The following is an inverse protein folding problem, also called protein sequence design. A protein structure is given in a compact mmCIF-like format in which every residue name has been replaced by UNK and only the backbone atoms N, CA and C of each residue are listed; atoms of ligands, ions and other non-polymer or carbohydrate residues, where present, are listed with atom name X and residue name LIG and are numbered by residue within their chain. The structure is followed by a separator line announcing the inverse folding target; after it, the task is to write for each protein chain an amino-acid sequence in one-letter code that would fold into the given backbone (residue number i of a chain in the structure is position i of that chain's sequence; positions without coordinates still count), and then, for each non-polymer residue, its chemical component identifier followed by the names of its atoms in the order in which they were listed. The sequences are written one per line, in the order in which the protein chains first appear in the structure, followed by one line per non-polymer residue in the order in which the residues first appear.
data_IF_323351091715
#
_entry.id   IF_323351091715
#
_cell.length_a   1.000
_cell.length_b   1.000
_cell.length_c   1.000
_cell.angle_alpha   90.00
_cell.angle_beta   90.00
_cell.angle_gamma   90.00
#
_symmetry.space_group_name_H-M   'P 1'
#
loop_
_entity.id
_entity.type
_entity.pdbx_description
1 polymer ?
#
# COMPACT_ATOMS: atom_id res chain seq x y z
N UNK A 1 -17.51 1.14 54.25
CA UNK A 1 -17.77 1.79 53.34
C UNK A 1 -16.85 0.79 51.87
N UNK A 2 -16.66 0.40 51.39
CA UNK A 2 -15.83 0.22 50.50
C UNK A 2 -15.66 0.71 49.02
N UNK A 3 -14.71 1.64 48.26
CA UNK A 3 -14.69 2.10 47.48
C UNK A 3 -14.30 1.36 46.72
N UNK A 4 -15.38 0.52 45.56
CA UNK A 4 -14.89 -0.32 44.45
C UNK A 4 -14.43 0.68 43.42
N UNK A 5 -13.25 1.01 43.39
CA UNK A 5 -12.24 1.64 41.98
C UNK A 5 -12.63 1.06 40.76
N UNK A 6 -13.14 1.38 39.62
CA UNK A 6 -13.63 0.83 38.90
C UNK A 6 -12.80 1.27 37.85
N UNK A 7 -11.56 0.46 37.52
CA UNK A 7 -10.56 0.75 36.60
C UNK A 7 -11.55 1.13 35.51
N UNK A 8 -11.21 2.36 34.98
CA UNK A 8 -11.56 2.17 33.45
C UNK A 8 -10.51 1.77 32.61
N UNK A 9 -10.78 0.41 31.51
CA UNK A 9 -10.19 0.42 31.10
C UNK A 9 -10.40 0.74 29.71
N UNK A 10 -9.58 2.12 29.07
CA UNK A 10 -9.22 1.89 27.78
C UNK A 10 -9.26 1.31 27.17
N UNK A 11 -10.34 0.68 26.13
CA UNK A 11 -10.35 -0.02 25.38
C UNK A 11 -9.04 0.27 24.29
N UNK A 12 -7.87 -0.55 24.21
CA UNK A 12 -6.67 -0.31 23.32
C UNK A 12 -7.71 -0.14 22.08
N UNK A 13 -7.01 0.64 21.00
CA UNK A 13 -7.76 1.23 19.77
C UNK A 13 -6.97 -0.52 18.90
N UNK A 14 -7.88 -1.31 18.27
CA UNK A 14 -7.53 -2.14 17.42
C UNK A 14 -7.77 -1.73 16.20
N UNK A 15 -6.51 -2.23 15.37
CA UNK A 15 -6.65 -2.02 13.31
C UNK A 15 -6.35 -3.25 12.99
N UNK A 16 -6.96 -3.42 11.33
CA UNK A 16 -6.22 -4.19 10.86
C UNK A 16 -5.83 -3.25 9.77
N UNK A 17 -4.87 -3.98 8.75
CA UNK A 17 -3.80 -3.78 7.96
C UNK A 17 -4.52 -4.11 6.57
N UNK A 18 -4.78 -3.93 5.18
CA UNK A 18 -4.94 -4.64 4.01
C UNK A 18 -3.92 -4.28 3.42
N UNK A 19 -3.38 -5.35 2.30
CA UNK A 19 -2.28 -5.30 1.36
C UNK A 19 -2.92 -4.40 0.82
N UNK A 20 -3.76 -3.65 0.24
CA UNK A 20 -3.81 -2.66 -0.28
C UNK A 20 -3.95 -1.20 0.23
N UNK A 21 -2.95 -1.59 1.50
CA UNK A 21 -3.51 -0.15 2.39
C UNK A 21 -4.35 0.43 2.92
N UNK A 22 -5.51 -0.35 2.90
CA UNK A 22 -6.24 0.15 3.58
C UNK A 22 -6.20 -0.09 4.99
N UNK A 23 -6.86 0.85 6.02
CA UNK A 23 -6.91 0.51 7.15
C UNK A 23 -8.42 0.31 8.02
N UNK A 24 -8.84 -0.03 8.93
CA UNK A 24 -10.21 -0.65 9.68
C UNK A 24 -9.90 -0.53 10.98
N UNK A 25 -10.88 0.32 11.75
CA UNK A 25 -10.91 -0.03 13.09
C UNK A 25 -11.55 -1.29 13.48
N UNK A 26 -11.13 -2.35 14.29
CA UNK A 26 -11.74 -3.70 14.64
C UNK A 26 -12.24 -3.56 16.39
N UNK A 27 -12.70 -4.45 16.48
CA UNK A 27 -12.43 -5.13 17.87
C UNK A 27 -12.07 -6.50 18.36
N UNK A 28 -13.07 -7.03 19.35
CA UNK A 28 -12.07 -8.27 19.67
C UNK A 28 -10.96 -9.10 19.23
N UNK A 29 -9.96 -8.70 18.53
CA UNK A 29 -8.86 -9.20 17.48
C UNK A 29 -8.10 -9.93 19.00
N UNK A 30 -8.74 -11.57 18.21
CA UNK A 30 -7.50 -12.22 18.41
C UNK A 30 -7.16 -13.32 18.33
N UNK A 31 -6.57 -14.47 17.80
CA UNK A 31 -6.10 -15.63 17.68
C UNK A 31 -6.18 -16.51 18.19
N UNK A 32 -7.40 -17.40 17.36
CA UNK A 32 -7.67 -18.60 17.52
C UNK A 32 -6.84 -20.20 17.51
N UNK A 33 -7.57 -21.53 16.97
CA UNK A 33 -6.64 -21.94 16.68
C UNK A 33 -6.47 -22.30 15.46
N UNK A 34 -5.25 -23.16 15.40
CA UNK A 34 -4.55 -23.13 13.88
C UNK A 34 -3.97 -21.59 13.18
N UNK A 35 -3.42 -20.95 14.36
CA UNK A 35 -3.01 -19.43 13.56
C UNK A 35 -4.23 -17.99 12.92
N UNK A 36 -5.68 -18.88 13.47
CA UNK A 36 -6.26 -18.06 12.53
C UNK A 36 -6.63 -16.68 13.47
N UNK A 37 -6.41 -15.67 12.87
CA UNK A 37 -6.87 -14.84 13.50
C UNK A 37 -9.11 -13.91 13.19
N UNK A 38 -9.36 -13.98 14.15
CA UNK A 38 -10.73 -13.44 13.99
C UNK A 38 -10.89 -11.34 14.82
N UNK A 39 -11.75 -10.80 14.04
CA UNK A 39 -12.38 -9.49 14.51
C UNK A 39 -13.83 -9.58 14.53
N UNK A 40 -13.80 -8.65 15.31
CA UNK A 40 -15.41 -8.21 15.43
C UNK A 40 -15.22 -6.96 14.44
N UNK A 41 -15.95 -7.06 13.14
CA UNK A 41 -16.39 -5.96 12.24
C UNK A 41 -17.92 -5.64 12.43
N UNK A 42 -18.42 -4.28 12.74
CA UNK A 42 -19.11 -4.14 12.77
C UNK A 42 -20.70 -4.96 13.27
N UNK A 43 -19.85 -5.75 14.28
CA UNK A 43 -20.88 -6.31 15.65
C UNK A 43 -20.88 -7.69 15.14
N UNK A 44 -20.01 -8.04 13.60
CA UNK A 44 -19.94 -9.39 13.14
C UNK A 44 -18.72 -9.99 13.83
N UNK A 45 -18.52 -11.31 13.89
CA UNK A 45 -17.07 -11.77 14.00
C UNK A 45 -16.50 -12.47 12.44
N UNK A 46 -15.62 -11.77 11.90
CA UNK A 46 -15.23 -12.35 10.60
C UNK A 46 -13.81 -12.85 10.91
N UNK A 47 -13.13 -14.15 10.29
CA UNK A 47 -12.08 -14.54 10.06
C UNK A 47 -11.30 -13.61 8.99
N UNK A 48 -10.45 -13.57 9.65
CA UNK A 48 -9.11 -12.81 8.72
C UNK A 48 -8.75 -13.54 7.37
N UNK A 49 -8.37 -13.41 6.55
CA UNK A 49 -7.81 -13.94 5.45
C UNK A 49 -6.27 -13.58 5.41
N UNK A 50 -5.14 -14.34 5.39
CA UNK A 50 -3.89 -14.01 5.29
C UNK A 50 -3.62 -13.78 4.14
N UNK A 51 -2.65 -12.33 3.55
CA UNK A 51 -2.44 -11.97 2.35
C UNK A 51 -3.49 -10.94 2.10
N UNK A 52 -4.75 -10.83 2.23
CA UNK A 52 -5.81 -10.08 2.01
C UNK A 52 -5.86 -8.76 3.26
N UNK A 53 -5.42 -9.31 4.25
CA UNK A 53 -5.43 -8.86 5.89
C UNK A 53 -3.79 -9.16 5.87
N UNK A 54 -2.51 -7.88 5.77
CA UNK A 54 -1.39 -7.89 6.16
C UNK A 54 -0.57 -7.97 7.69
N UNK A 55 -1.27 -7.11 8.47
CA UNK A 55 -1.17 -7.32 9.79
C UNK A 55 -2.48 -6.78 10.23
N UNK A 56 -2.23 -6.76 11.87
CA UNK A 56 -3.32 -6.31 13.34
C UNK A 56 -2.23 -5.91 14.03
N UNK A 57 -2.81 -4.49 14.07
CA UNK A 57 -2.44 -3.55 14.97
C UNK A 57 -3.29 -3.14 16.47
N UNK A 58 -2.85 -3.92 17.81
CA UNK A 58 -3.22 -3.42 18.85
C UNK A 58 -2.31 -2.82 19.70
N UNK A 59 -3.23 -1.12 19.86
CA UNK A 59 -2.14 -0.31 20.98
C UNK A 59 -1.28 -0.20 19.98
N UNK A 60 -0.41 -0.35 20.33
CA UNK A 60 1.84 -0.41 19.77
C UNK A 60 1.93 -1.48 19.10
N UNK A 61 1.47 -2.56 18.91
CA UNK A 61 1.56 -3.90 18.83
C UNK A 61 1.31 -4.03 17.52
N UNK A 62 2.34 -4.42 16.62
CA UNK A 62 1.75 -4.84 15.31
C UNK A 62 2.35 -6.60 15.35
N UNK A 63 1.47 -7.16 14.64
CA UNK A 63 1.23 -8.32 14.09
C UNK A 63 1.30 -9.03 12.60
N UNK A 64 1.89 -8.98 11.80
CA UNK A 64 2.26 -9.31 10.17
C UNK A 64 1.48 -10.76 10.27
N UNK A 65 0.93 -10.37 8.90
CA UNK A 65 0.02 -11.90 8.63
C UNK A 65 0.46 -12.01 7.11
N UNK A 66 1.76 -11.83 6.65
CA UNK A 66 1.82 -11.97 5.69
C UNK A 66 2.14 -13.45 5.26
N UNK A 67 1.33 -14.00 4.36
CA UNK A 67 1.62 -15.67 4.07
C UNK A 67 2.93 -16.49 3.20
N UNK A 68 3.24 -17.59 3.45
CA UNK A 68 4.42 -17.62 2.88
C UNK A 68 3.53 -19.13 1.63
N UNK A 69 4.02 -19.71 0.70
CA UNK A 69 3.59 -20.44 -0.66
C UNK A 69 3.57 -21.43 0.41
N UNK A 70 2.16 -21.44 -0.04
CA UNK A 70 2.08 -23.40 0.57
C UNK A 70 2.73 -24.58 -0.64
N UNK A 71 3.57 -25.70 0.02
CA UNK A 71 4.01 -26.70 -0.90
C UNK A 71 2.83 -27.58 -0.81
N UNK A 72 1.96 -27.56 -0.64
CA UNK A 72 1.13 -28.86 -1.49
C UNK A 72 0.84 -29.33 -2.46
N UNK A 73 0.49 -30.31 -3.45
CA UNK A 73 0.89 -30.38 -4.36
C UNK A 73 -0.58 -29.83 -5.24
N UNK A 74 -0.82 -28.68 -6.63
CA UNK A 74 -1.93 -28.59 -6.85
C UNK A 74 -3.26 -29.23 -6.99
N UNK A 75 -4.14 -29.30 -6.59
CA UNK A 75 -5.56 -30.34 -7.18
C UNK A 75 -5.43 -30.54 -8.82
N UNK A 76 -6.09 -31.32 -8.91
CA UNK A 76 -6.83 -31.30 -10.83
C UNK A 76 -7.45 -29.65 -10.81
N UNK A 77 -8.10 -29.58 -10.12
CA UNK A 77 -8.73 -28.47 -10.68
C UNK A 77 -8.08 -26.96 -10.48
N UNK A 78 -6.97 -26.90 -9.36
CA UNK A 78 -5.90 -25.74 -9.36
C UNK A 78 -5.10 -26.20 -10.41
N UNK A 79 -4.95 -27.07 -11.15
CA UNK A 79 -3.89 -27.31 -12.24
C UNK A 79 -4.64 -27.00 -13.70
N UNK A 80 -6.13 -27.29 -13.73
CA UNK A 80 -7.11 -27.01 -14.74
C UNK A 80 -7.29 -25.47 -14.74
N UNK A 81 -7.91 -24.69 -13.83
CA UNK A 81 -7.56 -22.96 -13.63
C UNK A 81 -5.95 -22.19 -13.96
N UNK A 82 -4.92 -23.15 -13.39
CA UNK A 82 -3.51 -22.75 -13.81
C UNK A 82 -3.55 -22.58 -15.53
N UNK A 83 -3.95 -23.18 -16.62
CA UNK A 83 -3.54 -23.92 -17.37
C UNK A 83 -5.03 -22.99 -18.19
N UNK A 84 -5.86 -22.45 -17.78
CA UNK A 84 -7.11 -21.51 -17.96
C UNK A 84 -6.24 -19.98 -18.29
N UNK A 85 -5.51 -19.55 -16.96
CA UNK A 85 -5.10 -18.61 -17.28
C UNK A 85 -3.85 -18.13 -18.02
N UNK A 86 -3.26 -19.37 -17.90
CA UNK A 86 -2.05 -19.53 -18.88
C UNK A 86 -2.80 -19.85 -21.12
N UNK A 87 -3.87 -19.50 -21.02
CA UNK A 87 -4.48 -19.55 -22.18
C UNK A 87 -4.74 -18.19 -23.04
N UNK A 88 -3.67 -17.84 -23.78
CA UNK A 88 -3.55 -16.72 -24.58
C UNK A 88 -5.41 -16.13 -24.80
N UNK A 89 -5.96 -17.09 -25.32
CA UNK A 89 -7.43 -16.96 -26.41
C UNK A 89 -8.81 -16.63 -25.12
N UNK A 90 -8.48 -17.07 -23.59
CA UNK A 90 -9.22 -17.06 -22.67
C UNK A 90 -9.25 -15.47 -22.11
N UNK A 91 -10.28 -14.68 -22.43
CA UNK A 91 -10.42 -13.35 -22.17
C UNK A 91 -10.71 -13.07 -20.51
N UNK A 92 -11.30 -13.91 -19.64
CA UNK A 92 -12.08 -14.15 -18.76
C UNK A 92 -11.24 -14.92 -17.83
N UNK A 93 -9.97 -15.27 -17.95
CA UNK A 93 -8.98 -15.94 -16.85
C UNK A 93 -8.95 -15.14 -15.62
N UNK A 94 -9.79 -13.64 -15.40
CA UNK A 94 -9.40 -13.35 -13.64
C UNK A 94 -10.38 -13.94 -12.89
N UNK A 95 -11.04 -14.93 -13.26
CA UNK A 95 -12.25 -15.21 -12.69
C UNK A 95 -11.27 -16.94 -12.33
N UNK A 96 -10.48 -17.74 -13.12
CA UNK A 96 -9.79 -18.43 -12.56
C UNK A 96 -8.57 -18.05 -11.93
N UNK A 97 -8.03 -16.93 -12.24
CA UNK A 97 -6.75 -16.13 -11.25
C UNK A 97 -6.94 -15.53 -9.80
N UNK A 98 -8.52 -15.65 -9.40
CA UNK A 98 -8.82 -15.01 -8.23
C UNK A 98 -8.72 -16.25 -7.10
N UNK A 99 -9.26 -17.32 -8.01
CA UNK A 99 -9.24 -18.89 -7.14
C UNK A 99 -8.11 -19.29 -6.84
N UNK A 100 -6.80 -19.40 -8.00
CA UNK A 100 -5.61 -19.64 -7.79
C UNK A 100 -4.24 -19.12 -6.90
N UNK A 101 -5.14 -17.60 -6.66
CA UNK A 101 -3.97 -17.09 -5.72
C UNK A 101 -4.21 -17.21 -4.55
N UNK A 102 -5.55 -17.26 -3.97
CA UNK A 102 -6.05 -18.13 -2.56
C UNK A 102 -6.03 -19.43 -2.35
N UNK A 103 -5.60 -20.32 -1.45
CA UNK A 103 -4.50 -19.96 -1.17
C UNK A 103 -3.17 -19.50 -1.85
N UNK A 104 -1.90 -18.54 -1.45
CA UNK A 104 -0.93 -18.73 -2.24
C UNK A 104 0.31 -20.05 -2.31
N UNK A 105 0.26 -20.98 -3.26
CA UNK A 105 1.13 -22.26 -3.15
C UNK A 105 2.23 -21.79 -4.53
N UNK A 106 3.61 -22.96 -4.46
CA UNK A 106 4.26 -22.94 -4.89
C UNK A 106 4.39 -22.99 -6.72
N UNK A 107 3.14 -24.28 -6.18
CA UNK A 107 2.49 -24.29 -7.99
C UNK A 107 1.91 -23.36 -8.76
N UNK A 108 1.08 -21.90 -8.14
CA UNK A 108 0.90 -21.04 -8.54
C UNK A 108 1.71 -20.20 -8.85
N UNK A 109 2.70 -20.22 -8.14
CA UNK A 109 4.23 -18.76 -8.04
C UNK A 109 4.97 -19.62 -9.52
N UNK A 110 5.10 -20.72 -9.65
CA UNK A 110 5.89 -21.41 -10.45
C UNK A 110 5.43 -20.98 -11.93
N UNK A 111 3.94 -21.12 -12.02
CA UNK A 111 3.06 -21.27 -12.57
C UNK A 111 3.17 -19.93 -13.44
N UNK A 112 2.85 -18.67 -12.55
CA UNK A 112 2.96 -17.47 -13.01
C UNK A 112 4.63 -17.10 -13.55
N UNK A 113 5.65 -17.47 -12.76
CA UNK A 113 6.82 -17.01 -13.17
C UNK A 113 6.86 -17.50 -14.59
N UNK A 114 6.68 -18.88 -15.37
CA UNK A 114 6.55 -19.17 -16.47
C UNK A 114 5.81 -18.34 -17.54
N UNK A 115 4.81 -17.85 -17.05
CA UNK A 115 4.13 -16.59 -17.60
C UNK A 115 4.99 -15.40 -17.85
N UNK A 116 5.33 -15.45 -17.04
CA UNK A 116 6.37 -13.58 -17.07
C UNK A 116 7.54 -13.95 -17.89
N UNK A 117 7.89 -15.13 -18.28
CA UNK A 117 9.43 -15.20 -19.20
C UNK A 117 8.43 -15.46 -21.00
N UNK A 118 7.60 -15.12 -20.86
CA UNK A 118 6.46 -15.82 -22.09
C UNK A 118 6.96 -14.97 -23.29
N UNK A 119 6.41 -15.11 -24.49
CA UNK A 119 6.65 -14.32 -25.87
C UNK A 119 5.80 -13.23 -25.78
N UNK A 120 4.59 -14.07 -25.44
CA UNK A 120 3.40 -13.14 -25.34
C UNK A 120 3.14 -11.98 -24.68
N UNK A 121 2.96 -10.93 -24.64
CA UNK A 121 2.70 -9.99 -23.60
C UNK A 121 1.82 -9.92 -23.04
N UNK A 122 0.66 -10.49 -23.46
CA UNK A 122 -0.44 -10.68 -22.21
C UNK A 122 -0.29 -11.87 -21.80
N UNK A 123 0.47 -12.93 -21.61
CA UNK A 123 0.80 -13.72 -20.62
C UNK A 123 1.83 -13.17 -19.71
N UNK A 124 2.42 -12.61 -20.02
CA UNK A 124 3.61 -11.56 -19.61
C UNK A 124 3.03 -11.23 -18.21
N UNK A 125 1.99 -10.17 -19.06
CA UNK A 125 1.08 -9.11 -18.11
C UNK A 125 0.53 -10.22 -16.98
N UNK A 126 -0.15 -11.19 -17.17
CA UNK A 126 -0.74 -12.18 -16.43
C UNK A 126 0.07 -12.70 -15.43
N UNK A 127 0.84 -12.75 -15.79
CA UNK A 127 2.02 -13.72 -14.84
C UNK A 127 2.68 -12.58 -13.89
N UNK A 128 2.87 -11.48 -14.01
CA UNK A 128 3.22 -10.09 -13.27
C UNK A 128 2.07 -10.00 -12.22
N UNK A 129 0.71 -9.88 -12.66
CA UNK A 129 -0.71 -9.78 -12.05
C UNK A 129 -0.77 -10.91 -10.67
N UNK A 130 -0.40 -12.09 -11.17
CA UNK A 130 -0.80 -13.45 -10.60
C UNK A 130 0.38 -13.13 -9.36
N UNK A 131 1.58 -12.73 -9.95
CA UNK A 131 2.86 -12.78 -8.31
C UNK A 131 2.19 -11.86 -7.95
N UNK A 132 1.57 -10.71 -8.23
CA UNK A 132 1.55 -9.42 -7.29
C UNK A 132 0.18 -10.20 -6.60
N UNK A 133 -0.47 -10.71 -6.90
CA UNK A 133 -2.30 -11.46 -5.98
C UNK A 133 -1.89 -12.40 -4.90
N UNK A 134 -0.57 -13.31 -5.56
CA UNK A 134 -0.27 -13.94 -4.45
C UNK A 134 0.07 -13.25 -3.54
N UNK A 135 0.47 -12.32 -2.63
CA UNK A 135 0.70 -11.41 -1.28
C UNK A 135 1.46 -12.23 -0.77
N UNK A 136 2.55 -13.07 -1.13
CA UNK A 136 3.54 -13.15 -0.42
C UNK A 136 4.63 -12.65 -0.35
N UNK A 137 5.88 -12.47 0.65
CA UNK A 137 6.71 -11.65 -0.23
C UNK A 137 7.74 -12.07 -0.89
N UNK A 138 8.04 -13.29 -1.06
CA UNK A 138 8.58 -14.09 -2.30
C UNK A 138 8.03 -13.51 -3.61
N UNK A 139 6.95 -13.41 -3.75
CA UNK A 139 5.23 -13.59 -5.02
C UNK A 139 5.64 -11.50 -5.31
N UNK A 140 5.68 -10.96 -4.27
CA UNK A 140 5.71 -9.51 -4.29
C UNK A 140 7.13 -9.04 -5.07
N UNK A 141 8.35 -9.12 -4.51
CA UNK A 141 9.79 -9.14 -4.82
C UNK A 141 9.99 -10.12 -6.34
N UNK A 142 9.05 -10.68 -6.81
CA UNK A 142 9.60 -11.63 -8.14
C UNK A 142 8.61 -10.69 -8.89
N UNK A 143 7.22 -10.29 -8.41
CA UNK A 143 6.79 -9.55 -9.52
C UNK A 143 7.61 -7.94 -10.11
N UNK A 144 8.18 -7.95 -8.87
CA UNK A 144 8.82 -6.23 -8.81
C UNK A 144 10.02 -6.42 -9.63
N UNK A 145 10.46 -7.30 -9.47
CA UNK A 145 11.92 -7.84 -10.52
C UNK A 145 11.07 -8.00 -11.60
N UNK A 146 10.16 -8.29 -12.19
CA UNK A 146 9.42 -8.60 -13.35
C UNK A 146 9.12 -7.19 -13.76
N UNK A 147 8.32 -6.74 -13.44
CA UNK A 147 8.20 -4.97 -13.88
C UNK A 147 8.97 -4.55 -14.12
N UNK A 148 10.15 -4.18 -13.61
CA UNK A 148 11.37 -3.56 -13.97
C UNK A 148 11.83 -4.41 -15.34
N UNK A 149 11.90 -5.55 -15.63
CA UNK A 149 12.69 -6.45 -16.91
C UNK A 149 11.54 -6.32 -17.68
N UNK A 150 10.58 -6.13 -17.62
CA UNK A 150 9.49 -6.23 -19.12
C UNK A 150 9.66 -5.14 -19.70
N UNK A 151 9.82 -5.34 -20.90
CA UNK A 151 9.88 -4.43 -22.10
C UNK A 151 9.15 -3.16 -22.96
N UNK A 152 7.79 -3.80 -22.89
CA UNK A 152 6.63 -3.38 -23.15
C UNK A 152 6.29 -2.45 -21.94
N UNK A 153 5.98 -0.73 -22.45
CA UNK A 153 6.20 0.11 -21.85
C UNK A 153 4.88 0.30 -21.22
N UNK A 154 3.61 -0.35 -22.22
CA UNK A 154 2.37 -0.64 -21.77
C UNK A 154 1.93 -1.63 -20.50
N UNK A 155 2.30 -2.76 -21.10
CA UNK A 155 2.72 -3.98 -19.61
C UNK A 155 3.23 -3.65 -18.37
N UNK A 156 4.74 -2.76 -18.74
CA UNK A 156 5.18 -2.21 -17.74
C UNK A 156 4.36 -1.56 -16.39
N UNK A 157 3.58 -0.62 -17.57
CA UNK A 157 2.58 0.39 -16.73
C UNK A 157 1.55 -0.19 -16.08
N UNK A 158 0.74 -1.24 -16.64
CA UNK A 158 -0.44 -2.20 -16.26
C UNK A 158 0.27 -2.69 -14.83
N UNK A 159 0.97 -3.44 -15.19
CA UNK A 159 2.04 -4.78 -14.22
C UNK A 159 2.33 -3.25 -12.71
N UNK A 160 2.69 -2.37 -12.90
CA UNK A 160 3.05 -1.63 -11.54
C UNK A 160 1.58 -1.47 -11.32
N UNK A 161 0.50 -1.45 -11.90
CA UNK A 161 -0.76 -1.17 -11.04
C UNK A 161 -0.77 -2.12 -10.16
N UNK A 162 -0.82 -3.71 -10.51
CA UNK A 162 -0.85 -4.94 -9.66
C UNK A 162 -0.37 -4.76 -8.63
N UNK A 163 1.02 -4.10 -8.32
CA UNK A 163 1.90 -4.01 -7.35
C UNK A 163 1.25 -3.41 -6.36
N UNK A 164 0.51 -2.28 -6.61
CA UNK A 164 0.04 -1.51 -5.53
C UNK A 164 -1.18 -1.66 -5.06
N UNK A 165 -1.96 -2.87 -5.22
CA UNK A 165 -3.17 -4.13 -4.90
C UNK A 165 -2.33 -4.74 -3.95
N UNK A 166 -1.02 -4.57 -3.46
CA UNK A 166 -0.37 -5.45 -2.68
C UNK A 166 0.61 -4.72 -2.17
N UNK A 167 0.59 -3.32 -1.84
CA UNK A 167 1.48 -2.40 -1.42
C UNK A 167 1.99 -2.34 0.00
N UNK A 168 1.37 -3.08 0.96
CA UNK A 168 1.59 -3.53 2.34
C UNK A 168 2.85 -4.66 2.14
N UNK A 169 1.93 -5.77 1.57
CA UNK A 169 3.35 -6.48 1.38
C UNK A 169 4.71 -6.17 0.88
N UNK A 170 4.51 -5.63 -0.42
CA UNK A 170 5.93 -4.74 -0.86
C UNK A 170 6.82 -3.99 0.13
N UNK A 171 6.11 -3.08 0.61
CA UNK A 171 6.55 -2.48 1.83
C UNK A 171 7.10 -2.91 3.19
N UNK A 172 6.86 -4.75 3.36
CA UNK A 172 7.45 -5.11 4.37
C UNK A 172 7.71 -6.32 3.45
N UNK A 173 8.33 -6.31 2.27
CA UNK A 173 9.25 -6.84 1.99
C UNK A 173 10.90 -6.90 1.21
N UNK A 174 11.94 -7.18 1.24
CA UNK A 174 13.04 -7.35 1.18
C UNK A 174 13.13 -6.28 -0.92
N UNK A 175 12.50 -5.75 -0.83
CA UNK A 175 12.53 -4.52 -1.96
C UNK A 175 13.31 -3.16 -2.01
N UNK A 176 14.10 -3.01 -0.95
CA UNK A 176 14.83 -1.60 -1.04
C UNK A 176 16.09 -1.64 -2.07
N UNK A 177 16.48 -2.66 -2.50
CA UNK A 177 17.58 -2.54 -3.76
C UNK A 177 16.80 -2.32 -5.32
N UNK A 178 15.24 -2.54 -4.96
CA UNK A 178 15.16 -2.52 -6.27
C UNK A 178 14.31 -0.82 -6.33
N UNK A 179 13.87 -0.27 -5.40
CA UNK A 179 13.50 1.21 -5.61
C UNK A 179 14.30 2.38 -6.36
N UNK A 180 15.69 2.22 -6.53
CA UNK A 180 16.48 2.80 -7.33
C UNK A 180 16.28 2.42 -8.25
N UNK A 181 16.11 1.52 -8.79
CA UNK A 181 15.90 0.64 -10.15
C UNK A 181 14.94 1.47 -10.53
N UNK A 182 13.70 1.54 -10.04
CA UNK A 182 12.07 2.02 -10.28
C UNK A 182 12.20 3.48 -10.17
N UNK A 183 12.74 4.04 -9.94
CA UNK A 183 12.84 5.51 -9.88
C UNK A 183 13.54 5.70 -10.92
N UNK A 184 14.78 5.13 -11.59
CA UNK A 184 15.24 5.65 -13.08
C UNK A 184 14.53 4.71 -13.89
N UNK A 185 13.31 4.10 -13.53
CA UNK A 185 12.27 3.79 -15.04
C UNK A 185 11.89 4.80 -15.92
N UNK A 186 11.89 4.47 -17.47
CA UNK A 186 11.35 5.78 -18.47
C UNK A 186 9.91 5.81 -17.78
N UNK A 187 9.15 4.90 -18.03
CA UNK A 187 7.54 5.12 -17.38
C UNK A 187 7.28 6.18 -15.76
N UNK A 188 6.58 7.13 -16.28
CA UNK A 188 6.12 7.96 -14.86
C UNK A 188 5.56 6.76 -13.88
N UNK A 189 4.57 5.89 -14.44
CA UNK A 189 3.97 5.44 -13.38
C UNK A 189 4.98 4.24 -12.84
N UNK A 190 5.60 3.72 -13.08
CA UNK A 190 6.59 2.42 -13.19
C UNK A 190 7.26 3.74 -11.60
N UNK A 191 8.06 5.04 -11.73
CA UNK A 191 8.60 5.68 -11.00
C UNK A 191 7.76 5.98 -9.71
N UNK A 192 6.53 6.46 -10.36
CA UNK A 192 4.99 6.73 -8.97
C UNK A 192 5.04 5.65 -7.98
N UNK A 193 5.18 4.74 -8.64
CA UNK A 193 4.60 3.24 -7.62
C UNK A 193 5.74 2.83 -6.65
N UNK A 194 7.19 2.84 -7.35
CA UNK A 194 8.38 2.52 -6.70
C UNK A 194 8.62 3.61 -5.40
N UNK A 195 8.26 5.21 -5.96
CA UNK A 195 8.48 6.06 -4.70
C UNK A 195 7.74 5.58 -3.92
N UNK A 196 5.92 5.42 -4.13
CA UNK A 196 5.04 5.53 -2.62
C UNK A 196 5.04 4.05 -2.18
N UNK A 197 5.59 3.37 -2.65
CA UNK A 197 5.97 1.60 -2.13
C UNK A 197 7.32 1.77 -1.71
N UNK A 198 8.27 2.26 -1.75
CA UNK A 198 9.77 1.87 -0.81
C UNK A 198 9.15 1.55 0.24
N UNK A 199 10.09 0.37 0.56
CA UNK A 199 10.35 -0.05 1.77
C UNK A 199 10.19 1.11 3.15
N UNK A 200 9.36 0.29 4.32
CA UNK A 200 9.38 1.53 4.81
C UNK A 200 10.58 1.40 6.76
N UNK A 201 10.95 0.59 6.69
CA UNK A 201 12.26 0.27 7.62
C UNK A 201 13.34 -0.29 6.66
N UNK A 202 13.73 0.57 5.85
CA UNK A 202 14.85 0.42 5.08
C UNK A 202 15.53 2.07 4.78
N UNK A 203 16.81 2.07 5.59
CA UNK A 203 17.10 3.46 5.32
C UNK A 203 17.97 3.54 3.82
N UNK A 204 18.12 2.47 3.28
CA UNK A 204 18.60 2.70 1.66
C UNK A 204 17.51 2.96 1.22
N UNK A 205 16.84 2.51 1.10
CA UNK A 205 15.42 3.17 0.06
C UNK A 205 14.69 4.26 0.70
N UNK A 206 14.86 4.63 1.74
CA UNK A 206 15.15 6.30 2.38
C UNK A 206 16.09 7.70 1.54
N UNK A 207 17.30 6.86 1.64
CA UNK A 207 18.31 7.66 0.76
C UNK A 207 17.87 7.88 -0.42
N UNK A 208 17.82 6.85 -0.99
CA UNK A 208 17.08 6.75 -2.86
C UNK A 208 16.18 8.06 -2.54
N UNK A 209 15.05 7.94 -1.61
CA UNK A 209 13.92 8.78 -1.84
C UNK A 209 14.46 10.52 -2.08
N UNK A 210 15.20 10.42 -1.06
CA UNK A 210 15.88 11.95 -0.77
C UNK A 210 16.64 12.43 -2.14
N UNK A 211 17.79 11.95 -2.47
CA UNK A 211 18.93 11.65 -3.63
C UNK A 211 17.80 11.56 -5.31
N UNK A 212 16.87 11.05 -4.83
CA UNK A 212 16.38 10.51 -6.98
C UNK A 212 14.88 11.40 -6.45
N UNK A 213 14.22 10.59 -5.26
CA UNK A 213 12.36 10.85 -5.40
C UNK A 213 11.75 12.10 -5.47
N UNK A 214 12.25 12.94 -4.14
CA UNK A 214 11.89 14.28 -4.25
C UNK A 214 12.57 15.10 -5.56
N UNK A 215 13.43 14.79 -6.36
CA UNK A 215 14.02 15.78 -7.55
C UNK A 215 13.69 15.29 -8.99
N UNK A 216 12.66 14.07 -9.06
CA UNK A 216 12.21 13.72 -9.64
C UNK A 216 11.85 14.96 -10.83
N UNK A 217 11.83 14.93 -12.28
CA UNK A 217 11.12 15.76 -12.76
C UNK A 217 9.26 15.39 -13.45
N UNK A 218 8.84 14.55 -12.49
CA UNK A 218 6.84 14.09 -12.72
C UNK A 218 6.70 14.61 -11.30
N UNK A 219 5.96 15.19 -11.36
CA UNK A 219 5.80 15.97 -9.99
C UNK A 219 4.83 14.85 -8.98
N UNK A 220 4.24 13.89 -9.58
CA UNK A 220 3.47 12.86 -8.77
C UNK A 220 4.51 12.01 -8.07
N UNK A 221 5.68 11.78 -8.97
CA UNK A 221 6.81 10.79 -8.06
C UNK A 221 7.01 11.98 -7.07
N UNK A 222 7.36 13.06 -7.03
CA UNK A 222 8.07 14.32 -6.31
C UNK A 222 6.99 14.61 -4.90
N UNK A 223 6.00 13.88 -5.02
CA UNK A 223 4.83 14.24 -4.22
C UNK A 223 4.54 13.22 -3.42
N UNK A 224 4.48 11.75 -3.90
CA UNK A 224 4.63 10.61 -3.36
C UNK A 224 6.16 10.35 -2.59
N UNK A 225 7.07 10.39 -2.88
CA UNK A 225 8.51 10.90 -2.17
C UNK A 225 8.26 11.67 -0.97
N UNK A 226 7.84 12.46 -1.14
CA UNK A 226 7.96 13.50 0.41
C UNK A 226 6.68 13.26 0.98
N UNK A 227 5.77 12.35 0.84
CA UNK A 227 4.39 11.83 1.36
C UNK A 227 5.23 10.59 2.15
N UNK A 228 5.77 10.06 1.75
CA UNK A 228 6.68 8.53 2.45
C UNK A 228 7.59 8.80 2.93
N UNK A 229 8.18 9.69 2.77
CA UNK A 229 9.75 10.08 3.39
C UNK A 229 8.88 10.88 4.73
N UNK A 230 8.11 12.02 4.71
CA UNK A 230 7.22 12.24 5.72
C UNK A 230 6.75 11.37 6.87
N UNK A 231 5.95 10.36 6.24
CA UNK A 231 5.59 9.43 7.40
C UNK A 231 6.50 8.68 8.13
N UNK A 232 8.16 8.94 7.31
CA UNK A 232 9.24 7.76 8.18
C UNK A 232 9.54 9.62 9.37
N UNK A 233 9.19 10.47 9.41
CA UNK A 233 9.87 11.64 10.13
C UNK A 233 10.85 12.27 9.36
N UNK A 234 10.79 11.80 8.44
CA UNK A 234 11.77 13.11 7.06
C UNK A 234 11.06 14.21 6.50
N UNK A 235 11.77 15.16 6.59
CA UNK A 235 11.70 16.57 6.32
C UNK A 235 11.61 17.57 5.02
N UNK A 236 13.06 16.38 4.41
CA UNK A 236 13.43 16.87 3.24
C UNK A 236 12.24 17.15 2.16
N UNK A 237 11.27 16.46 1.84
CA UNK A 237 10.19 16.77 1.08
C UNK A 237 8.83 17.70 1.37
N UNK A 238 9.05 18.42 3.30
CA UNK A 238 8.18 19.72 3.58
C UNK A 238 8.12 20.59 2.23
N UNK A 239 8.86 20.99 2.03
CA UNK A 239 7.99 22.06 0.72
C UNK A 239 7.49 22.07 -0.11
N UNK A 240 7.50 20.81 -0.35
CA UNK A 240 6.26 19.68 -1.74
C UNK A 240 5.05 19.72 -0.53
N UNK A 241 5.26 18.81 0.13
CA UNK A 241 3.92 18.63 1.17
C UNK A 241 3.28 19.90 1.44
N UNK A 242 3.51 20.97 1.63
CA UNK A 242 3.11 22.38 2.40
C UNK A 242 2.30 22.94 0.12
N UNK A 243 3.05 22.82 -0.39
CA UNK A 243 2.79 23.18 -1.83
C UNK A 243 1.51 22.34 -1.92
N UNK A 244 1.44 21.02 -1.78
CA UNK A 244 0.24 20.19 -1.70
C UNK A 244 -0.71 20.56 -0.95
N UNK A 245 -0.59 20.99 0.24
CA UNK A 245 -1.94 20.94 1.67
C UNK A 245 -2.21 22.80 0.96
N UNK A 246 -1.60 23.26 -0.09
CA UNK A 246 -1.96 24.61 -0.27
C UNK A 246 -2.93 24.34 -2.04
N UNK A 247 -2.47 23.51 -2.53
CA UNK A 247 -3.65 23.42 -3.84
C UNK A 247 -4.86 23.88 -3.62
N UNK A 248 -5.87 24.28 -4.72
CA UNK A 248 -7.15 24.45 -4.50
C UNK A 248 -7.83 22.92 -5.68
N UNK A 249 -6.82 22.50 -6.43
CA UNK A 249 -7.31 21.16 -7.65
C UNK A 249 -5.96 20.56 -8.02
N UNK A 250 -6.65 19.14 -7.97
CA UNK A 250 -5.96 17.99 -8.65
C UNK A 250 -4.70 18.15 -9.78
N UNK A 251 -3.82 17.92 -9.71
CA UNK A 251 -3.30 17.98 -11.68
C UNK A 251 -3.91 16.40 -11.74
N UNK A 252 -4.31 16.41 -13.19
CA UNK A 252 -4.79 15.48 -14.09
C UNK A 252 -6.29 14.97 -13.72
N UNK A 253 -7.62 15.66 -12.90
CA UNK A 253 -8.35 15.56 -12.30
C UNK A 253 -9.43 16.61 -13.40
N UNK A 254 -10.20 15.51 -14.41
CA UNK A 254 -10.74 16.33 -15.25
C UNK A 254 -11.87 17.28 -14.45
N UNK A 255 -13.08 17.47 -15.03
CA UNK A 255 -14.64 18.55 -15.02
C UNK A 255 -15.46 17.40 -13.71
N UNK A 256 -15.47 15.74 -13.01
CA UNK A 256 -15.66 16.25 -11.94
C UNK A 256 -15.50 16.45 -10.57
N UNK A 257 -15.77 17.80 -10.19
CA UNK A 257 -15.98 18.67 -9.17
C UNK A 257 -15.65 17.75 -7.68
N UNK A 258 -17.42 17.43 -7.89
CA UNK A 258 -17.18 16.94 -6.30
C UNK A 258 -16.49 15.72 -5.82
N UNK A 259 -16.06 14.46 -6.95
CA UNK A 259 -15.13 13.39 -6.50
C UNK A 259 -13.42 14.25 -6.72
N UNK A 260 -13.20 15.42 -7.84
CA UNK A 260 -11.99 15.90 -7.58
C UNK A 260 -11.48 16.76 -5.76
N UNK A 261 -12.43 17.29 -5.36
CA UNK A 261 -13.15 17.42 -4.14
C UNK A 261 -12.40 17.01 -3.16
N UNK A 262 -13.51 15.76 -3.01
CA UNK A 262 -12.96 14.57 -2.15
C UNK A 262 -11.92 13.99 -2.33
N UNK A 263 -11.36 13.92 -3.17
CA UNK A 263 -9.45 13.22 -3.47
C UNK A 263 -8.57 14.58 -2.60
N UNK A 264 -9.33 15.68 -2.83
CA UNK A 264 -8.49 16.79 -2.48
C UNK A 264 -8.41 16.85 -0.88
N UNK A 265 -9.61 16.85 -0.48
CA UNK A 265 -9.75 17.11 1.04
C UNK A 265 -8.80 15.46 1.74
N UNK A 266 -8.80 14.29 1.22
CA UNK A 266 -8.78 13.33 1.73
C UNK A 266 -6.79 13.69 1.47
N UNK A 267 -6.29 13.86 0.70
CA UNK A 267 -4.80 14.59 0.48
C UNK A 267 -4.65 15.44 1.31
N UNK A 268 -5.69 16.62 1.69
CA UNK A 268 -5.00 17.78 2.99
C UNK A 268 -4.98 16.95 4.27
N UNK A 269 -6.01 16.00 4.21
CA UNK A 269 -6.27 15.20 5.92
C UNK A 269 -4.70 14.27 6.32
N UNK A 270 -4.19 13.60 5.00
CA UNK A 270 -3.10 13.11 4.73
C UNK A 270 -2.01 13.89 5.31
N UNK A 271 -1.83 15.21 4.78
CA UNK A 271 -0.84 15.97 4.61
C UNK A 271 -0.58 16.49 5.49
N UNK A 272 -1.95 16.84 6.57
CA UNK A 272 -1.97 17.52 7.65
C UNK A 272 -1.50 16.37 8.82
N UNK A 273 -1.50 15.28 8.60
CA UNK A 273 -0.91 14.23 9.70
C UNK A 273 0.43 14.16 9.69
N UNK A 274 0.94 14.19 8.26
CA UNK A 274 2.77 13.98 8.25
C UNK A 274 3.14 15.44 8.57
N UNK A 275 2.62 16.77 7.81
CA UNK A 275 3.44 17.87 8.66
C UNK A 275 2.98 18.05 9.91
N UNK A 276 2.16 17.45 10.85
CA UNK A 276 2.14 17.20 11.87
C UNK A 276 3.48 16.74 12.92
N UNK A 277 3.85 15.76 12.04
CA UNK A 277 4.97 14.90 12.54
C UNK A 277 6.38 16.19 12.50
N UNK A 278 6.58 16.95 12.14
CA UNK A 278 7.77 17.83 11.61
C UNK A 278 7.75 19.04 12.86
N UNK A 279 8.80 19.41 13.14
CA UNK A 279 9.03 20.39 14.35
C UNK A 279 9.35 21.25 13.38
N UNK A 280 9.05 22.01 12.52
CA UNK A 280 9.45 23.45 11.19
C UNK A 280 8.35 24.48 11.60
N UNK A 281 8.77 25.62 11.54
CA UNK A 281 7.32 26.51 11.70
C UNK A 281 7.11 26.79 10.52
N UNK A 282 7.69 26.07 9.42
CA UNK A 282 6.66 26.21 7.80
C UNK A 282 6.04 25.40 7.89
N UNK A 283 6.00 23.77 8.56
CA UNK A 283 5.26 23.29 8.74
C UNK A 283 3.93 23.65 9.78
N UNK A 284 4.07 24.33 10.77
CA UNK A 284 3.34 25.09 12.24
C UNK A 284 2.04 25.97 11.31
N UNK A 285 3.11 27.16 10.23
CA UNK A 285 2.63 27.54 9.41
C UNK A 285 1.50 27.53 8.54
N UNK A 286 1.82 26.42 7.99
CA UNK A 286 0.97 25.78 6.97
C UNK A 286 -0.29 25.05 7.76
N UNK A 287 0.07 24.07 8.66
CA UNK A 287 -1.18 23.87 9.55
C UNK A 287 -1.90 24.46 10.35
N UNK A 288 -1.36 25.90 10.56
CA UNK A 288 -2.33 26.93 11.04
C UNK A 288 -3.50 27.53 10.11
N UNK A 289 -2.84 27.56 8.62
CA UNK A 289 -3.98 28.10 7.53
C UNK A 289 -4.89 27.22 7.32
N UNK A 290 -4.53 25.71 7.47
CA UNK A 290 -5.21 24.46 7.02
C UNK A 290 -6.30 24.50 8.16
N UNK A 291 -6.08 24.58 9.31
CA UNK A 291 -6.92 25.10 10.81
C UNK A 291 -8.27 25.88 10.29
N UNK A 292 -8.03 26.78 9.35
CA UNK A 292 -9.36 27.99 8.92
C UNK A 292 -10.13 27.16 7.84
N UNK A 293 -9.91 26.39 7.16
CA UNK A 293 -10.36 25.59 5.66
C UNK A 293 -11.88 25.53 5.87
N UNK A 294 -12.40 25.73 5.14
CA UNK A 294 -13.93 25.54 4.95
C UNK A 294 -14.30 23.85 5.42
N UNK A 295 -13.69 22.81 5.11
CA UNK A 295 -13.52 21.63 4.58
C UNK A 295 -13.27 21.05 6.57
N UNK A 296 -14.45 21.01 7.19
CA UNK A 296 -14.37 20.36 8.50
C UNK A 296 -13.57 19.27 8.67
N UNK A 297 -12.64 18.17 7.52
CA UNK A 297 -12.08 17.35 7.86
C UNK A 297 -10.83 17.49 7.76
N UNK A 298 -10.58 18.65 7.16
CA UNK A 298 -9.19 18.89 6.91
C UNK A 298 -8.76 20.53 8.28
N UNK A 299 -9.68 20.74 8.44
CA UNK A 299 -9.84 21.65 9.41
C UNK A 299 -9.42 20.53 11.11
N UNK A 300 -10.24 19.73 11.57
CA UNK A 300 -9.91 19.00 12.77
C UNK A 300 -8.65 18.11 12.63
N UNK A 301 -8.10 18.01 11.21
CA UNK A 301 -6.57 17.32 10.58
C UNK A 301 -6.04 18.07 11.14
N UNK A 302 -5.78 19.23 10.96
CA UNK A 302 -4.80 20.48 11.21
C UNK A 302 -4.61 20.68 12.70
N UNK A 303 -6.12 21.19 12.99
CA UNK A 303 -6.31 20.95 14.77
C UNK A 303 -5.31 20.16 15.49
N UNK A 304 -5.60 19.04 15.24
CA UNK A 304 -5.07 17.37 15.65
C UNK A 304 -3.49 17.47 15.55
N UNK A 305 -2.99 18.01 14.70
CA UNK A 305 -1.91 18.13 13.85
C UNK A 305 -0.86 18.92 15.17
N UNK A 306 -1.56 20.32 14.98
CA UNK A 306 -1.33 21.05 15.96
C UNK A 306 -1.19 20.63 17.49
N UNK A 307 -2.63 20.33 18.12
CA UNK A 307 -2.33 20.35 19.21
C UNK A 307 -1.23 18.92 19.84
N UNK A 308 -1.29 18.30 18.90
CA UNK A 308 -0.38 16.63 19.27
C UNK A 308 1.34 17.19 19.69
N UNK A 309 1.53 18.93 19.46
CA UNK A 309 2.81 19.35 19.82
C UNK A 309 2.73 20.12 20.90
N UNK A 310 1.75 19.99 21.67
CA UNK A 310 1.96 20.58 23.34
C UNK A 310 2.21 19.32 24.28
#
# INVERSE_FOLDING_TARGET
MIASTTAVVVAQTQQVIYADGRRATVEDARKGSGDRWTVSLDGRRVVLRPGEVVAIVIGTEETVLIPSLGEAPPSPETTAMLASVADPKNQDFRTSLAQVVTPPTRAAFDAFEKLVADKNKKLRERGIEGLAHLRTRESVCAAAAAVLAEKDSGVRRDAASALFAAQEVFKRSDTGDLVKSGLEDKERVVRYVFAMLAPADDDAAKAILREQGIKDRDHHVRESAALELGRRGDDAGESILVGMLGRKKLPGFGNDRATMERFLIDEHVAVCAVLGTFESERARAALSKAAKSEHEAVRKAAEAALAAKR
#
